data_IF_366077126231
#
_entry.id   IF_366077126231
#
_cell.length_a   1.000
_cell.length_b   1.000
_cell.length_c   1.000
_cell.angle_alpha   90.00
_cell.angle_beta   90.00
_cell.angle_gamma   90.00
#
_symmetry.space_group_name_H-M   'P 1'
#
loop_
_entity.id
_entity.type
_entity.pdbx_description
1 polymer ?
#
# COMPACT_ATOMS: atom_id res chain seq x y z
N UNK A 1 21.29 12.46 -1.24
CA UNK A 1 19.89 11.80 -0.88
C UNK A 1 20.39 10.34 -1.05
N UNK A 2 20.62 9.27 -0.06
CA UNK A 2 20.85 7.73 0.00
C UNK A 2 19.61 6.78 -1.10
N UNK A 3 20.17 5.82 -1.65
CA UNK A 3 19.70 5.31 -2.70
C UNK A 3 18.43 4.55 -2.07
N UNK A 4 18.81 4.22 -0.67
CA UNK A 4 17.91 3.31 0.17
C UNK A 4 16.26 4.56 0.76
N UNK A 5 16.76 5.96 0.63
CA UNK A 5 15.98 7.07 1.04
C UNK A 5 14.68 6.61 0.08
N UNK A 6 15.46 6.56 -1.45
CA UNK A 6 14.60 7.03 -2.41
C UNK A 6 13.71 5.43 -2.67
N UNK A 7 14.47 4.29 -2.44
CA UNK A 7 13.31 3.23 -2.43
C UNK A 7 11.87 3.34 -1.26
N UNK A 8 12.30 4.22 0.05
CA UNK A 8 11.49 4.16 1.21
C UNK A 8 10.37 5.34 0.32
N UNK A 9 10.68 6.26 -0.10
CA UNK A 9 9.93 7.12 -1.01
C UNK A 9 9.02 6.54 -2.28
N UNK A 10 9.97 5.86 -3.00
CA UNK A 10 9.01 4.67 -4.21
C UNK A 10 8.10 4.13 -3.22
N UNK A 11 8.48 3.28 -2.05
CA UNK A 11 6.97 2.38 -1.30
C UNK A 11 6.37 3.02 -0.64
N UNK A 12 6.14 4.27 -0.54
CA UNK A 12 5.45 5.48 0.18
C UNK A 12 4.36 5.94 -1.15
N UNK A 13 5.62 6.52 -2.07
CA UNK A 13 4.37 6.67 -3.21
C UNK A 13 3.44 5.55 -4.00
N UNK A 14 4.01 4.30 -4.06
CA UNK A 14 3.41 3.07 -4.81
C UNK A 14 2.27 2.77 -3.81
N UNK A 15 2.43 2.87 -2.31
CA UNK A 15 1.07 2.90 -1.47
C UNK A 15 -0.07 3.58 -1.53
N UNK A 16 0.39 4.89 -2.04
CA UNK A 16 -1.02 6.06 -2.50
C UNK A 16 -1.29 5.43 -3.37
N UNK A 17 -0.75 5.49 -4.48
CA UNK A 17 -1.52 4.70 -5.37
C UNK A 17 -2.14 3.84 -5.89
N UNK A 18 -1.71 2.31 -5.02
CA UNK A 18 -2.65 1.54 -4.73
C UNK A 18 -3.77 1.51 -4.06
N UNK A 19 -3.26 2.48 -3.28
CA UNK A 19 -4.91 2.48 -2.36
C UNK A 19 -6.28 3.62 -2.64
N UNK A 20 -5.41 4.68 -3.96
CA UNK A 20 -6.10 5.35 -4.92
C UNK A 20 -6.51 4.63 -5.69
N UNK A 21 -6.13 3.54 -6.16
CA UNK A 21 -6.61 2.72 -7.65
C UNK A 21 -7.96 1.49 -6.36
N UNK A 22 -7.56 1.52 -5.28
CA UNK A 22 -8.70 0.31 -4.49
C UNK A 22 -10.05 1.36 -3.99
N UNK A 23 -9.87 2.13 -3.52
CA UNK A 23 -10.50 3.11 -3.05
C UNK A 23 -12.07 3.49 -4.39
N UNK A 24 -10.93 3.45 -5.46
CA UNK A 24 -11.49 4.26 -6.69
C UNK A 24 -12.33 2.77 -7.53
N UNK A 25 -11.75 1.61 -7.31
CA UNK A 25 -12.50 0.42 -7.56
C UNK A 25 -13.67 0.04 -6.54
N UNK A 26 -13.34 0.81 -5.65
CA UNK A 26 -14.40 0.29 -4.25
C UNK A 26 -16.01 1.02 -4.42
N UNK A 27 -15.26 1.91 -5.01
CA UNK A 27 -16.84 3.57 -4.98
C UNK A 27 -18.11 2.99 -6.07
N UNK A 28 -17.43 1.88 -7.06
CA UNK A 28 -18.44 1.41 -8.34
C UNK A 28 -18.96 2.43 -9.35
N UNK A 29 -18.54 3.53 -8.77
CA UNK A 29 -18.80 5.08 -9.84
C UNK A 29 -17.50 5.27 -10.72
N UNK A 30 -16.44 5.09 -10.39
CA UNK A 30 -15.34 5.03 -11.15
C UNK A 30 -15.16 6.79 -11.10
N UNK A 31 -15.50 7.91 -9.72
CA UNK A 31 -15.37 9.44 -10.38
C UNK A 31 -14.80 9.84 -8.90
N UNK A 32 -14.27 9.07 -7.92
CA UNK A 32 -12.97 9.86 -6.99
C UNK A 32 -14.32 10.03 -5.60
N UNK A 33 -15.36 9.91 -5.97
CA UNK A 33 -16.13 10.10 -4.35
C UNK A 33 -16.17 10.23 -3.12
N UNK A 34 -15.37 9.31 -2.85
CA UNK A 34 -14.70 8.96 -1.33
C UNK A 34 -14.16 10.19 -0.81
N UNK A 35 -13.20 11.02 -1.87
CA UNK A 35 -12.99 11.95 -1.64
C UNK A 35 -13.54 13.07 -0.81
N UNK A 36 -15.10 13.21 -1.35
CA UNK A 36 -15.86 14.33 -0.67
C UNK A 36 -16.61 13.94 0.73
N UNK A 37 -15.97 12.81 1.48
CA UNK A 37 -16.00 12.64 2.64
C UNK A 37 -14.87 13.02 3.79
N UNK A 38 -14.81 13.37 4.79
CA UNK A 38 -13.73 13.09 5.66
C UNK A 38 -13.28 12.13 6.11
N UNK A 39 -14.27 10.93 6.57
CA UNK A 39 -14.41 9.77 7.30
C UNK A 39 -13.39 9.24 6.55
N UNK A 40 -13.51 9.16 4.89
CA UNK A 40 -12.98 8.11 3.97
C UNK A 40 -11.37 8.62 3.95
N UNK A 41 -11.06 9.61 4.46
CA UNK A 41 -9.64 10.33 4.11
C UNK A 41 -8.93 9.68 5.41
N UNK A 42 -9.83 8.97 6.56
CA UNK A 42 -9.55 8.43 8.12
C UNK A 42 -8.89 7.37 7.22
N UNK A 43 -9.67 6.06 6.70
CA UNK A 43 -9.71 4.77 6.18
C UNK A 43 -8.86 4.86 5.23
N UNK A 44 -8.88 5.69 3.98
CA UNK A 44 -7.35 5.85 3.08
C UNK A 44 -6.13 5.71 3.59
N UNK A 45 -5.79 6.80 5.13
CA UNK A 45 -4.71 6.84 5.72
C UNK A 45 -4.15 5.20 6.21
N UNK A 46 -5.31 4.90 6.86
CA UNK A 46 -5.17 3.53 7.39
C UNK A 46 -4.53 2.01 6.08
N UNK A 47 -5.33 2.34 4.96
CA UNK A 47 -4.80 1.39 3.90
C UNK A 47 -4.01 1.79 3.71
N UNK A 48 -3.29 3.22 3.02
CA UNK A 48 -2.30 3.55 2.63
C UNK A 48 -0.98 3.44 3.73
N UNK A 49 -1.18 3.06 4.55
CA UNK A 49 -0.07 3.11 6.10
C UNK A 49 -0.10 1.35 6.00
N UNK A 50 -1.15 0.36 6.06
CA UNK A 50 -0.41 -0.64 6.16
C UNK A 50 -0.21 -1.43 5.07
N UNK A 51 -0.48 -0.79 3.66
CA UNK A 51 -0.15 -1.33 2.36
C UNK A 51 1.64 -0.86 2.67
N UNK A 52 2.12 0.24 3.24
CA UNK A 52 2.96 0.53 2.96
C UNK A 52 4.44 -0.29 3.93
N UNK A 53 3.81 -0.77 5.26
CA UNK A 53 4.33 -1.52 6.04
C UNK A 53 4.05 -2.75 5.65
N UNK A 54 3.58 -3.00 5.07
CA UNK A 54 3.41 -4.53 4.17
C UNK A 54 4.52 -4.24 3.28
N UNK A 55 4.67 -3.09 2.27
CA UNK A 55 5.59 -3.22 1.72
C UNK A 55 6.90 -3.35 2.14
N UNK A 56 7.27 -2.37 3.15
CA UNK A 56 8.81 -2.71 3.94
C UNK A 56 8.87 -4.06 4.28
N UNK A 57 8.11 -4.43 4.95
CA UNK A 57 8.40 -5.70 5.52
C UNK A 57 8.97 -6.84 4.42
N UNK A 58 7.93 -6.80 3.66
CA UNK A 58 8.37 -7.90 2.12
C UNK A 58 9.67 -7.14 1.15
N UNK A 59 9.98 -6.12 1.32
CA UNK A 59 11.22 -5.58 0.92
C UNK A 59 12.53 -5.81 2.04
N UNK A 60 12.39 -5.58 3.68
CA UNK A 60 13.41 -5.91 4.65
C UNK A 60 13.20 -7.68 4.15
N UNK A 61 12.77 -8.19 4.08
CA UNK A 61 12.67 -10.07 4.58
C UNK A 61 13.66 -10.17 2.89
N UNK A 62 13.23 -9.56 1.50
CA UNK A 62 13.41 -10.51 0.58
C UNK A 62 14.91 -9.79 -0.21
N UNK A 63 15.47 -8.38 0.97
CA UNK A 63 16.79 -8.10 0.15
C UNK A 63 17.81 -8.84 0.33
N UNK A 64 18.07 -9.77 0.97
CA UNK A 64 19.05 -10.89 0.59
C UNK A 64 19.13 -11.71 -0.08
N UNK A 65 18.19 -11.49 -0.81
CA UNK A 65 18.17 -12.74 -1.94
C UNK A 65 17.56 -11.75 -3.75
N UNK A 66 16.93 -11.27 -3.35
CA UNK A 66 17.29 -9.99 -4.62
C UNK A 66 17.27 -8.82 -4.64
N UNK A 67 17.93 -8.11 -5.48
CA UNK A 67 18.72 -6.84 -5.90
C UNK A 67 18.18 -5.94 -6.97
N UNK A 68 18.67 -4.84 -6.60
CA UNK A 68 17.91 -3.53 -8.04
C UNK A 68 16.25 -3.40 -7.85
N UNK A 69 16.12 -3.53 -9.40
CA UNK A 69 14.29 -3.61 -9.56
C UNK A 69 13.80 -4.72 -9.47
N UNK A 70 14.00 -5.80 -9.31
CA UNK A 70 13.03 -6.99 -9.13
C UNK A 70 12.63 -7.01 -7.58
N UNK A 71 13.60 -6.92 -6.66
CA UNK A 71 13.75 -6.01 -5.35
C UNK A 71 12.06 -5.50 -5.17
N UNK A 72 12.44 -4.56 -6.10
CA UNK A 72 11.37 -3.12 -5.88
C UNK A 72 9.78 -3.75 -5.97
N UNK A 73 10.33 -4.27 -7.21
CA UNK A 73 8.53 -4.67 -7.62
C UNK A 73 8.45 -5.99 -7.25
N UNK A 74 8.89 -6.69 -7.01
CA UNK A 74 8.58 -7.99 -5.84
C UNK A 74 7.87 -7.11 -4.28
N UNK A 75 8.77 -6.29 -3.89
CA UNK A 75 7.82 -5.34 -2.43
C UNK A 75 6.94 -4.96 -2.84
N UNK A 76 6.58 -4.14 -4.04
CA UNK A 76 5.10 -3.38 -4.26
C UNK A 76 4.25 -4.66 -4.58
N UNK A 77 4.54 -5.53 -5.15
CA UNK A 77 3.34 -6.73 -5.28
C UNK A 77 3.24 -7.52 -4.00
N UNK A 78 4.09 -8.25 -3.77
CA UNK A 78 3.90 -8.89 -2.87
C UNK A 78 3.46 -7.90 -1.33
N UNK A 79 3.90 -6.66 -1.08
CA UNK A 79 3.72 -5.88 0.21
C UNK A 79 2.44 -5.55 -0.22
N UNK A 80 2.07 -4.96 -1.10
CA UNK A 80 1.00 -4.75 -1.26
C UNK A 80 -0.43 -5.66 -1.02
N UNK A 81 -0.35 -6.70 -2.00
CA UNK A 81 -1.10 -8.10 -1.11
C UNK A 81 -1.21 -8.07 0.11
N UNK A 82 -0.30 -8.32 0.89
CA UNK A 82 -0.22 -8.12 2.51
C UNK A 82 -0.49 -7.31 3.10
N UNK A 83 -0.30 -5.94 2.82
CA UNK A 83 -0.89 -5.17 3.40
C UNK A 83 -2.35 -4.80 3.22
N UNK A 84 -3.67 -5.13 1.94
CA UNK A 84 -4.49 -5.08 1.59
C UNK A 84 -5.06 -6.79 2.43
N UNK A 85 -4.71 -7.75 2.38
CA UNK A 85 -5.30 -8.50 3.14
C UNK A 85 -5.01 -8.48 4.81
N UNK A 86 -4.13 -8.02 5.16
CA UNK A 86 -4.44 -7.86 6.79
C UNK A 86 -4.92 -6.41 7.09
N UNK A 87 -5.53 -5.34 6.27
CA UNK A 87 -6.44 -4.82 6.44
C UNK A 87 -8.36 -5.42 6.28
N UNK A 88 -8.31 -5.90 5.54
CA UNK A 88 -9.12 -6.72 5.27
C UNK A 88 -9.56 -7.54 6.35
N UNK A 89 -8.62 -8.34 6.53
CA UNK A 89 -8.83 -9.18 7.93
C UNK A 89 -8.86 -8.50 8.74
N UNK A 90 -8.48 -7.37 9.65
CA UNK A 90 -8.99 -6.32 10.34
C UNK A 90 -10.36 -5.84 10.54
N UNK A 91 -10.60 -5.17 9.14
CA UNK A 91 -12.02 -5.03 9.09
C UNK A 91 -13.24 -6.13 8.91
N UNK A 92 -13.13 -7.17 8.50
CA UNK A 92 -13.99 -8.33 8.46
C UNK A 92 -13.93 -9.21 10.02
N UNK A 93 -12.69 -9.24 10.57
CA UNK A 93 -12.32 -9.80 11.94
C UNK A 93 -13.17 -9.02 12.93
N UNK A 94 -13.40 -7.67 12.60
CA UNK A 94 -14.08 -6.05 13.82
C UNK A 94 -15.49 -6.73 13.63
N UNK A 95 -16.11 -7.05 12.73
CA UNK A 95 -17.27 -6.94 12.56
C UNK A 95 -18.33 -8.64 13.16
#
# INVERSE_FOLDING_TARGET
>A
MSRHHQNYLLLAFSSILVTMFLFFIDEGYYDFRWMRDGGNWLIFMIYAGLIYLGQRLVYYLIQRYYQGRAKMVLSVLGGSALGVSLVVTILVGLM
#
